data_IF_699259380584
#
_entry.id   IF_699259380584
#
_cell.length_a   1.000
_cell.length_b   1.000
_cell.length_c   1.000
_cell.angle_alpha   90.00
_cell.angle_beta   90.00
_cell.angle_gamma   90.00
#
_symmetry.space_group_name_H-M   'P 1'
#
loop_
_entity.id
_entity.type
_entity.pdbx_description
1 polymer ?
#
# COMPACT_ATOMS: atom_id res chain seq x y z
N UNK A 1 -7.00 9.20 -8.11
CA UNK A 1 -7.69 8.26 -7.67
C UNK A 1 -8.83 7.53 -8.44
N UNK A 2 -8.87 6.31 -8.00
CA UNK A 2 -10.47 5.88 -8.38
C UNK A 2 -11.08 4.78 -7.52
N UNK A 3 -12.46 5.11 -7.22
CA UNK A 3 -13.04 3.86 -6.90
C UNK A 3 -13.74 3.07 -8.28
N UNK A 4 -13.67 1.45 -8.12
CA UNK A 4 -13.64 0.67 -9.27
C UNK A 4 -14.09 -0.36 -8.69
N UNK A 5 -15.49 -0.84 -9.54
CA UNK A 5 -16.12 -2.05 -9.49
C UNK A 5 -15.25 -3.35 -9.49
N UNK A 6 -15.35 -3.95 -8.39
CA UNK A 6 -14.42 -5.29 -8.72
C UNK A 6 -14.79 -6.29 -9.75
N UNK A 7 -15.82 -6.22 -10.03
CA UNK A 7 -16.75 -7.16 -10.51
C UNK A 7 -16.54 -7.14 -12.07
N UNK A 8 -16.47 -5.53 -12.47
CA UNK A 8 -16.82 -5.11 -13.84
C UNK A 8 -15.12 -4.58 -14.11
N UNK A 9 -14.32 -3.89 -13.44
CA UNK A 9 -13.21 -3.55 -13.54
C UNK A 9 -13.97 -2.11 -13.49
N UNK A 10 -14.90 -1.07 -13.98
CA UNK A 10 -15.26 0.33 -14.17
C UNK A 10 -15.17 1.22 -13.39
N UNK A 11 -14.35 2.38 -12.96
CA UNK A 11 -14.51 3.47 -12.10
C UNK A 11 -15.88 3.35 -11.52
N UNK A 12 -16.57 3.78 -10.78
CA UNK A 12 -17.99 4.00 -10.47
C UNK A 12 -17.60 5.65 -9.90
N UNK A 13 -15.90 6.01 -9.19
CA UNK A 13 -15.95 7.13 -9.07
C UNK A 13 -14.52 8.01 -9.29
N UNK A 14 -13.68 8.91 -9.29
CA UNK A 14 -13.06 9.35 -9.46
C UNK A 14 -12.33 10.89 -8.87
N UNK A 15 -11.22 10.67 -8.23
CA UNK A 15 -10.84 11.92 -7.84
C UNK A 15 -9.45 12.44 -8.71
N UNK A 16 -9.45 13.64 -9.30
CA UNK A 16 -8.67 14.15 -10.32
C UNK A 16 -7.78 14.89 -9.19
N UNK A 17 -6.40 15.37 -9.35
CA UNK A 17 -5.67 15.69 -8.18
C UNK A 17 -4.67 16.69 -9.78
N UNK A 18 -4.47 18.20 -8.90
CA UNK A 18 -3.33 18.78 -9.63
C UNK A 18 -2.00 18.08 -10.22
N UNK A 19 -1.83 18.18 -11.29
CA UNK A 19 -0.09 17.49 -12.23
C UNK A 19 0.57 17.67 -11.30
N UNK A 20 1.02 18.71 -10.24
CA UNK A 20 2.08 19.13 -9.32
C UNK A 20 1.77 17.76 -8.65
N UNK A 21 1.27 17.12 -7.81
CA UNK A 21 0.77 15.73 -6.82
C UNK A 21 1.30 15.02 -7.62
N UNK A 22 1.83 13.85 -7.50
CA UNK A 22 1.67 12.71 -7.71
C UNK A 22 1.36 11.43 -6.53
N UNK A 23 0.48 10.87 -6.54
CA UNK A 23 -0.35 10.15 -5.62
C UNK A 23 0.41 8.69 -5.59
N UNK A 24 0.45 8.59 -4.28
CA UNK A 24 1.23 7.37 -3.99
C UNK A 24 -0.16 6.37 -3.22
N UNK A 25 0.28 5.82 -1.47
CA UNK A 25 -0.21 5.17 -0.78
C UNK A 25 -1.45 5.79 -0.59
N UNK A 26 -2.94 4.74 -0.39
CA UNK A 26 -4.22 5.19 0.35
C UNK A 26 -4.42 4.29 0.97
N UNK A 27 -5.36 4.70 1.99
CA UNK A 27 -6.00 3.54 2.70
C UNK A 27 -7.46 4.44 3.58
N UNK A 28 -8.15 3.24 3.65
CA UNK A 28 -9.43 4.03 4.75
C UNK A 28 -9.04 3.57 6.36
N UNK A 29 -9.75 4.18 7.02
CA UNK A 29 -9.56 4.66 8.47
C UNK A 29 -10.58 5.33 8.69
N UNK A 30 -11.70 4.57 9.74
CA UNK A 30 -13.24 5.10 9.98
C UNK A 30 -13.48 5.30 8.68
N UNK A 31 -14.64 6.80 9.00
CA UNK A 31 -14.79 7.37 7.41
C UNK A 31 -14.40 8.40 6.57
N UNK A 32 -13.07 8.15 6.87
CA UNK A 32 -12.10 8.98 6.05
C UNK A 32 -10.76 7.91 5.13
N UNK A 33 -10.75 8.63 4.00
CA UNK A 33 -9.98 7.94 2.84
C UNK A 33 -8.90 8.96 2.96
N UNK A 34 -7.95 7.97 3.48
CA UNK A 34 -6.18 8.63 3.25
C UNK A 34 -5.25 8.63 2.32
N UNK A 35 -4.69 9.79 1.69
CA UNK A 35 -4.12 9.79 0.56
C UNK A 35 -2.99 10.54 0.58
N UNK A 36 -1.30 9.48 0.33
CA UNK A 36 -0.30 10.48 0.65
C UNK A 36 0.00 11.30 -1.13
N UNK A 37 1.28 12.11 -0.83
CA UNK A 37 2.03 12.31 -2.45
C UNK A 37 3.22 12.09 -2.29
N UNK A 38 3.74 11.64 -3.25
CA UNK A 38 5.25 11.18 -3.27
C UNK A 38 6.14 12.53 -2.72
N UNK A 39 6.77 13.26 -3.43
CA UNK A 39 7.80 14.23 -3.03
C UNK A 39 7.01 15.07 -3.04
N UNK A 40 5.77 15.88 -2.63
CA UNK A 40 5.52 16.74 -2.72
C UNK A 40 4.87 17.06 -1.17
N UNK A 41 4.93 15.69 -0.58
CA UNK A 41 4.60 15.86 1.13
C UNK A 41 3.35 16.28 1.53
N UNK A 42 2.30 16.36 1.25
CA UNK A 42 1.16 16.72 1.59
C UNK A 42 0.27 15.45 1.48
N UNK A 43 -0.36 14.96 2.30
CA UNK A 43 -1.74 14.04 2.67
C UNK A 43 -2.64 14.83 2.69
N UNK A 44 -3.98 14.34 1.43
CA UNK A 44 -5.49 14.39 1.79
C UNK A 44 -6.10 13.47 2.40
N UNK A 45 -7.23 13.58 2.75
CA UNK A 45 -8.27 13.44 3.42
C UNK A 45 -9.88 13.69 2.74
N UNK A 46 -9.92 12.81 2.79
CA UNK A 46 -11.75 12.62 2.14
C UNK A 46 -12.50 12.19 2.69
N UNK A 47 -13.84 12.08 2.44
CA UNK A 47 -14.59 11.49 2.92
C UNK A 47 -14.79 9.99 2.39
N UNK A 48 -14.98 8.86 2.46
CA UNK A 48 -14.74 7.77 2.19
C UNK A 48 -15.89 7.25 1.11
N UNK A 49 -17.61 7.69 1.38
CA UNK A 49 -18.05 7.63 0.67
C UNK A 49 -18.69 8.24 -0.32
N UNK A 50 -18.77 9.59 0.07
CA UNK A 50 -18.75 10.95 -0.97
C UNK A 50 -17.48 11.09 -1.93
N UNK A 51 -16.37 10.76 -1.41
CA UNK A 51 -15.11 11.28 -2.02
C UNK A 51 -14.54 12.63 -2.13
N UNK A 52 -15.43 13.42 -1.14
CA UNK A 52 -15.64 15.10 -1.03
C UNK A 52 -13.97 15.23 -0.16
N UNK A 53 -13.26 16.03 -0.58
CA UNK A 53 -12.03 16.60 0.40
C UNK A 53 -12.64 16.97 1.67
N UNK A 54 -12.00 16.64 2.90
CA UNK A 54 -11.94 17.14 4.29
C UNK A 54 -11.40 18.21 4.49
N UNK A 55 -9.60 17.87 4.28
CA UNK A 55 -8.50 18.12 4.69
C UNK A 55 -7.59 18.11 3.85
N UNK A 56 -6.27 18.59 4.49
CA UNK A 56 -5.00 17.96 4.44
C UNK A 56 -4.07 18.60 5.22
N UNK A 57 -3.09 17.77 5.32
CA UNK A 57 -1.75 17.70 5.81
C UNK A 57 -0.27 17.84 5.60
N UNK A 58 0.32 18.36 6.01
CA UNK A 58 1.71 18.48 5.69
C UNK A 58 2.46 16.89 6.37
N UNK A 59 2.78 16.19 5.12
CA UNK A 59 3.25 15.15 5.95
C UNK A 59 5.00 15.09 5.80
N UNK A 60 5.66 14.91 6.87
CA UNK A 60 6.77 15.26 6.92
C UNK A 60 8.15 14.52 6.09
N UNK A 61 7.85 13.80 5.30
CA UNK A 61 8.35 12.83 4.57
C UNK A 61 7.78 12.31 3.37
N UNK A 62 8.62 11.09 2.43
CA UNK A 62 7.87 10.89 0.51
C UNK A 62 7.02 9.96 1.75
N UNK A 63 5.66 9.82 0.74
CA UNK A 63 4.82 8.93 0.87
C UNK A 63 4.90 7.66 -0.41
N UNK A 64 4.86 7.09 0.05
CA UNK A 64 4.67 5.42 -0.79
C UNK A 64 3.82 4.41 -0.24
N UNK A 65 3.81 4.08 0.43
CA UNK A 65 2.38 3.04 1.08
C UNK A 65 1.71 3.62 2.27
N UNK A 66 0.64 3.14 2.35
CA UNK A 66 -0.09 3.45 3.25
C UNK A 66 -0.87 2.49 3.83
N UNK A 67 -1.27 2.18 4.73
CA UNK A 67 -2.25 0.57 5.30
C UNK A 67 -3.06 1.51 6.83
N UNK A 68 -3.61 0.40 7.39
CA UNK A 68 -4.10 0.88 8.98
C UNK A 68 -4.34 -0.63 9.23
N UNK A 69 -4.43 -0.73 10.67
CA UNK A 69 -4.14 -1.48 11.56
C UNK A 69 -5.76 -1.36 12.47
N UNK A 70 -6.29 -0.45 11.40
CA UNK A 70 -7.90 -0.35 12.16
C UNK A 70 -8.22 0.86 13.37
N UNK A 71 -7.00 0.96 13.83
CA UNK A 71 -6.57 2.41 14.39
C UNK A 71 -5.10 3.36 14.57
N UNK A 72 -4.24 3.04 13.71
CA UNK A 72 -3.55 3.82 13.66
C UNK A 72 -3.24 3.67 11.98
N UNK A 73 -2.92 4.32 11.32
CA UNK A 73 -2.01 4.79 10.00
C UNK A 73 -0.61 3.99 9.96
N UNK A 74 -0.24 3.30 9.23
CA UNK A 74 1.42 2.70 8.97
C UNK A 74 1.38 2.87 7.44
N UNK A 75 2.47 3.94 7.23
CA UNK A 75 3.40 3.99 6.23
C UNK A 75 4.86 4.05 6.03
N UNK A 76 4.87 3.70 4.91
CA UNK A 76 6.62 3.88 4.10
C UNK A 76 6.88 4.76 3.48
N UNK A 77 8.15 4.93 3.52
CA UNK A 77 9.14 5.88 2.64
C UNK A 77 10.15 5.29 1.93
N UNK A 78 10.23 4.47 1.50
CA UNK A 78 11.25 3.22 0.63
C UNK A 78 12.34 2.99 1.06
N UNK A 79 12.52 3.76 2.55
CA UNK A 79 13.46 3.02 3.86
C UNK A 79 13.18 1.57 4.23
N UNK A 80 14.02 0.89 5.44
CA UNK A 80 13.95 0.70 5.81
C UNK A 80 13.15 0.31 7.41
N UNK A 81 12.23 1.16 7.27
CA UNK A 81 11.31 1.73 8.17
C UNK A 81 9.71 1.76 7.95
N UNK A 82 8.74 1.40 8.93
CA UNK A 82 7.35 1.86 9.01
C UNK A 82 7.52 3.03 10.22
N UNK A 83 6.37 3.91 9.79
CA UNK A 83 5.95 4.72 10.53
C UNK A 83 4.33 4.65 10.82
N UNK A 84 3.91 4.48 12.28
CA UNK A 84 3.09 4.43 12.68
C UNK A 84 2.45 5.88 13.49
N UNK A 85 1.30 6.00 12.89
CA UNK A 85 0.54 7.60 13.38
C UNK A 85 -0.32 8.00 13.80
N UNK A 86 -1.15 8.51 13.75
CA UNK A 86 -2.50 8.56 14.28
C UNK A 86 -3.49 9.67 13.26
N UNK A 87 -4.33 9.61 13.16
CA UNK A 87 -5.16 10.26 11.74
C UNK A 87 -4.83 11.67 11.83
N UNK A 88 -4.18 12.38 12.06
CA UNK A 88 -3.62 13.68 12.00
C UNK A 88 -1.87 13.30 11.53
N UNK A 89 -1.43 12.38 11.13
CA UNK A 89 -0.02 12.13 11.18
C UNK A 89 0.91 12.39 11.89
N UNK A 90 0.46 12.59 13.22
CA UNK A 90 1.48 12.56 14.10
C UNK A 90 2.12 11.18 14.84
N UNK A 91 3.73 11.24 14.19
CA UNK A 91 4.19 9.55 14.76
C UNK A 91 4.11 9.71 15.89
N UNK A 92 3.57 8.51 16.01
CA UNK A 92 3.41 7.53 17.50
C UNK A 92 4.66 6.52 17.76
N UNK A 93 5.03 6.16 16.76
CA UNK A 93 5.90 4.96 16.63
C UNK A 93 6.97 5.26 15.53
N UNK A 94 8.10 4.72 15.22
CA UNK A 94 8.97 4.48 13.58
C UNK A 94 9.52 2.97 13.99
N UNK A 95 9.41 1.98 13.43
CA UNK A 95 10.02 0.51 13.41
C UNK A 95 10.58 0.14 12.20
N UNK A 96 12.00 -0.16 13.13
CA UNK A 96 12.95 -1.01 11.42
C UNK A 96 12.33 -2.26 11.28
N UNK A 97 12.42 -2.33 10.03
CA UNK A 97 12.41 -3.73 9.32
C UNK A 97 13.29 -4.29 9.28
N UNK A 98 13.71 -6.00 9.47
CA UNK A 98 14.78 -6.79 9.25
C UNK A 98 14.30 -7.74 8.61
N UNK A 99 15.25 -8.42 8.01
CA UNK A 99 15.46 -9.92 7.54
C UNK A 99 16.00 -10.94 8.08
N UNK A 100 16.79 -11.51 8.87
CA UNK A 100 18.19 -12.30 9.86
C UNK A 100 18.79 -11.18 10.15
N UNK A 101 18.24 -9.98 10.57
CA UNK A 101 18.82 -9.16 11.54
C UNK A 101 19.23 -7.63 10.48
N UNK A 102 19.39 -8.23 9.24
CA UNK A 102 20.19 -7.00 8.27
C UNK A 102 18.63 -6.22 7.91
N UNK A 103 18.85 -4.88 7.78
CA UNK A 103 17.48 -4.09 7.11
C UNK A 103 17.31 -4.04 5.78
N UNK A 104 15.68 -4.32 5.52
CA UNK A 104 15.17 -4.42 4.31
C UNK A 104 14.38 -2.68 3.66
N UNK A 105 15.03 -2.47 2.78
CA UNK A 105 15.04 -1.18 2.32
C UNK A 105 14.26 -1.46 0.80
N UNK A 106 13.28 -0.42 0.70
CA UNK A 106 12.66 -0.06 -0.87
C UNK A 106 11.09 -0.66 -0.61
N UNK A 107 10.74 -0.78 1.39
CA UNK A 107 9.56 -0.48 1.50
C UNK A 107 8.53 0.04 0.68
N UNK A 108 7.53 -0.44 -0.18
CA UNK A 108 7.10 0.48 -0.70
C UNK A 108 5.30 0.42 -0.66
N UNK A 109 4.56 -0.38 -0.87
CA UNK A 109 2.96 -0.51 -1.08
C UNK A 109 2.82 -1.56 0.30
N UNK A 110 1.64 -1.05 0.75
CA UNK A 110 1.68 -1.80 2.27
C UNK A 110 0.30 -1.79 2.37
N UNK A 111 -0.09 -3.58 2.90
CA UNK A 111 -1.70 -4.05 3.48
C UNK A 111 -1.35 -4.81 4.24
N UNK A 112 -2.17 -3.71 5.79
CA UNK A 112 -2.47 -4.85 6.91
C UNK A 112 -3.24 -6.05 7.13
N UNK A 113 -3.04 -7.53 6.98
CA UNK A 113 -3.70 -8.69 6.72
C UNK A 113 -3.45 -9.42 7.98
N UNK A 114 -4.58 -9.87 8.46
CA UNK A 114 -4.16 -10.87 10.01
C UNK A 114 -3.29 -10.50 10.89
N UNK A 115 -3.03 -9.75 11.60
CA UNK A 115 -2.28 -9.09 12.43
C UNK A 115 -0.73 -8.84 12.13
N UNK A 116 -0.53 -8.66 10.70
CA UNK A 116 0.57 -8.14 9.94
C UNK A 116 0.70 -7.29 9.34
N UNK A 117 2.05 -6.67 8.86
CA UNK A 117 2.22 -5.94 7.46
C UNK A 117 2.40 -6.68 5.88
N UNK A 118 1.97 -6.72 5.37
CA UNK A 118 2.33 -6.98 4.10
C UNK A 118 2.96 -5.94 3.12
N UNK A 119 4.17 -6.07 2.60
CA UNK A 119 5.12 -4.75 2.05
C UNK A 119 5.60 -5.47 0.78
N UNK A 120 5.12 -4.79 -0.40
CA UNK A 120 6.25 -4.83 -1.77
C UNK A 120 7.51 -4.46 -0.93
N UNK A 121 8.38 -5.05 -1.99
CA UNK A 121 9.82 -4.50 -1.92
C UNK A 121 10.05 -3.86 -3.14
N UNK A 122 9.97 -2.67 -3.37
CA UNK A 122 10.05 -1.96 -4.53
C UNK A 122 11.17 -2.58 -6.11
N UNK A 123 11.01 -2.64 -6.51
CA UNK A 123 11.88 -3.22 -8.26
C UNK A 123 12.10 -4.82 -7.67
N UNK A 124 11.12 -5.42 -6.64
CA UNK A 124 11.25 -6.98 -6.92
C UNK A 124 9.95 -7.66 -6.70
N UNK A 125 9.78 -9.10 -7.15
CA UNK A 125 8.75 -9.61 -6.99
C UNK A 125 8.45 -10.28 -5.77
N UNK A 126 8.56 -9.82 -5.00
CA UNK A 126 8.85 -10.15 -3.03
C UNK A 126 7.96 -9.47 -2.44
N UNK A 127 6.77 -9.74 -1.63
CA UNK A 127 6.38 -9.33 -0.25
C UNK A 127 6.49 -9.61 0.77
N UNK A 128 6.82 -8.74 2.02
CA UNK A 128 7.48 -9.04 3.24
C UNK A 128 6.47 -9.67 4.07
N UNK A 129 6.18 -10.57 5.03
CA UNK A 129 5.18 -10.74 6.00
C UNK A 129 6.01 -10.10 6.83
N UNK A 130 5.70 -8.80 7.58
CA UNK A 130 6.19 -8.31 8.73
C UNK A 130 5.25 -8.10 9.64
N UNK A 131 6.04 -8.48 11.02
CA UNK A 131 5.65 -8.38 12.43
C UNK A 131 5.68 -6.95 13.02
N UNK A 132 4.21 -6.48 13.32
CA UNK A 132 4.13 -4.96 13.81
C UNK A 132 4.64 -4.51 14.71
N UNK A 133 5.30 -5.72 15.73
CA UNK A 133 5.61 -5.69 17.16
C UNK A 133 6.79 -4.83 17.17
N UNK A 134 8.24 -6.06 16.44
CA UNK A 134 9.50 -5.86 16.69
C UNK A 134 9.80 -5.44 14.91
N UNK A 135 9.00 -5.39 13.87
CA UNK A 135 9.51 -5.12 12.46
C UNK A 135 10.65 -6.55 11.87
N UNK A 136 10.18 -7.75 12.42
CA UNK A 136 11.06 -8.80 12.14
C UNK A 136 9.97 -9.15 11.08
N UNK A 137 11.24 -9.51 9.75
CA UNK A 137 10.21 -10.42 8.45
C UNK A 137 9.86 -11.87 9.05
N UNK A 138 8.69 -12.05 9.05
CA UNK A 138 7.96 -13.96 9.35
C UNK A 138 7.80 -14.64 8.60
N UNK A 139 8.01 -13.83 7.12
CA UNK A 139 7.83 -14.46 5.89
C UNK A 139 7.90 -13.56 4.49
N UNK A 140 8.34 -14.40 3.27
CA UNK A 140 8.32 -13.92 2.29
C UNK A 140 7.50 -14.40 1.11
N UNK A 141 6.88 -13.62 0.15
CA UNK A 141 5.90 -14.11 -0.73
C UNK A 141 7.12 -13.53 -2.10
N UNK A 142 7.31 -15.36 -2.73
CA UNK A 142 7.83 -15.21 -3.81
C UNK A 142 6.76 -14.99 -5.19
N UNK A 143 6.52 -13.75 -5.22
CA UNK A 143 5.74 -13.34 -6.47
C UNK A 143 5.73 -13.26 -8.19
N UNK A 144 7.04 -14.06 -8.29
CA UNK A 144 8.06 -14.47 -9.58
C UNK A 144 7.03 -14.96 -10.86
N UNK A 145 6.65 -14.45 -12.01
CA UNK A 145 5.48 -15.19 -13.01
C UNK A 145 4.21 -15.01 -12.58
N UNK A 146 3.93 -14.37 -11.96
CA UNK A 146 2.53 -14.24 -11.33
C UNK A 146 1.88 -13.25 -12.45
N UNK A 147 2.42 -12.32 -12.95
CA UNK A 147 2.10 -11.90 -14.63
C UNK A 147 2.67 -12.25 -15.07
N UNK A 148 1.66 -13.15 -16.31
CA UNK A 148 2.06 -14.17 -17.25
C UNK A 148 3.06 -13.02 -18.56
N UNK A 149 4.19 -13.55 -19.02
CA UNK A 149 4.83 -12.66 -19.77
C UNK A 149 4.24 -12.22 -21.05
N UNK A 150 3.12 -12.75 -21.88
CA UNK A 150 2.46 -12.57 -23.22
C UNK A 150 1.37 -11.36 -22.65
N UNK A 151 1.36 -11.04 -21.35
CA UNK A 151 0.57 -9.68 -21.01
C UNK A 151 1.28 -8.67 -20.38
N UNK A 152 2.76 -8.99 -20.94
CA UNK A 152 3.87 -7.23 -20.64
C UNK A 152 3.61 -6.37 -22.10
N UNK A 153 3.83 -5.33 -21.60
CA UNK A 153 3.46 -4.30 -22.40
C UNK A 153 4.63 -3.46 -22.15
N UNK A 154 5.00 -2.13 -23.45
CA UNK A 154 6.08 -1.28 -23.17
C UNK A 154 5.84 -0.80 -21.45
N UNK A 155 4.68 -0.78 -21.20
CA UNK A 155 4.20 0.38 -20.22
C UNK A 155 4.35 -0.37 -18.74
N UNK A 156 4.28 -1.83 -18.81
CA UNK A 156 3.93 -2.41 -17.35
C UNK A 156 5.34 -2.71 -16.54
N UNK A 157 5.20 -1.99 -15.67
CA UNK A 157 5.70 -1.66 -14.69
C UNK A 157 5.82 -2.76 -13.25
N UNK A 158 6.80 -2.77 -12.39
CA UNK A 158 7.12 -3.21 -11.20
C UNK A 158 5.68 -4.09 -10.19
N UNK A 159 5.74 -5.19 -9.93
CA UNK A 159 4.41 -5.48 -8.94
C UNK A 159 4.56 -4.67 -7.66
N UNK A 160 3.60 -4.14 -7.14
CA UNK A 160 3.30 -2.98 -6.64
C UNK A 160 1.71 -2.37 -6.49
N UNK A 161 1.12 -3.20 -5.45
CA UNK A 161 -0.78 -3.42 -4.78
C UNK A 161 -0.89 -4.43 -4.25
N UNK A 162 -1.17 -4.42 -3.02
CA UNK A 162 -1.68 -5.76 -2.16
C UNK A 162 -3.22 -5.45 -1.67
N UNK A 163 -4.28 -6.02 -2.16
CA UNK A 163 -5.39 -5.58 -0.98
C UNK A 163 -5.87 -6.96 -0.50
N UNK A 164 -6.45 -7.04 1.01
CA UNK A 164 -6.99 -7.57 1.31
C UNK A 164 -8.91 -7.44 1.53
N UNK A 165 -9.64 -8.30 0.71
CA UNK A 165 -11.26 -7.83 1.44
C UNK A 165 -11.45 -8.47 2.49
N UNK A 166 -11.91 -7.30 3.46
CA UNK A 166 -12.32 -7.06 4.92
C UNK A 166 -14.01 -8.62 4.92
N UNK A 167 -13.97 -8.93 3.81
CA UNK A 167 -15.56 -9.69 4.20
C UNK A 167 -15.42 -10.39 3.76
N UNK A 168 -14.35 -11.30 2.84
CA UNK A 168 -13.96 -13.02 2.55
C UNK A 168 -12.73 -13.21 3.01
N UNK A 169 -11.36 -12.70 3.14
CA UNK A 169 -11.12 -12.52 3.56
C UNK A 169 -9.44 -13.13 2.20
N UNK A 170 -10.01 -12.91 1.01
CA UNK A 170 -9.14 -12.52 -0.44
C UNK A 170 -8.14 -11.96 -0.06
N UNK A 171 -7.55 -12.44 -0.25
CA UNK A 171 -6.27 -11.54 -1.12
C UNK A 171 -5.79 -11.20 -2.43
N UNK A 172 -5.94 -9.96 -3.22
CA UNK A 172 -5.48 -9.66 -4.47
C UNK A 172 -3.82 -8.94 -4.56
N UNK A 173 -3.26 -8.94 -5.75
CA UNK A 173 -2.17 -9.01 -5.90
C UNK A 173 -2.45 -8.14 -7.62
N UNK A 174 -1.50 -6.73 -7.78
CA UNK A 174 -1.59 -6.18 -8.89
C UNK A 174 0.42 -5.65 -9.12
N UNK A 175 0.24 -4.78 -10.18
CA UNK A 175 1.62 -3.75 -10.54
C UNK A 175 1.21 -3.01 -11.20
N UNK A 176 2.22 -1.86 -11.10
CA UNK A 176 2.19 -0.79 -12.21
C UNK A 176 1.88 -0.78 -13.44
N UNK A 177 0.86 -0.36 -13.55
CA UNK A 177 0.34 -1.00 -14.95
C UNK A 177 -0.05 -1.78 -15.69
N UNK A 178 -0.45 -3.08 -14.88
CA UNK A 178 -0.68 -4.49 -14.59
C UNK A 178 -2.19 -4.20 -15.30
N UNK A 179 -2.53 -5.42 -16.69
CA UNK A 179 -3.80 -5.08 -16.88
C UNK A 179 -4.33 -6.18 -16.44
N UNK A 180 -4.13 -6.59 -14.90
CA UNK A 180 -4.83 -7.89 -14.09
C UNK A 180 -4.54 -7.54 -12.65
N UNK A 181 -5.49 -7.11 -12.18
CA UNK A 181 -5.58 -7.56 -10.84
C UNK A 181 -5.85 -9.61 -10.56
N UNK A 182 -4.92 -10.48 -9.69
CA UNK A 182 -4.80 -11.66 -9.28
C UNK A 182 -5.25 -11.82 -8.00
N UNK A 183 -6.58 -12.51 -7.54
CA UNK A 183 -6.83 -13.28 -6.52
C UNK A 183 -5.72 -14.42 -6.16
N UNK A 184 -5.36 -14.44 -4.81
CA UNK A 184 -4.42 -15.53 -4.31
C UNK A 184 -4.66 -16.08 -3.40
N UNK A 185 -3.72 -17.64 -3.42
CA UNK A 185 -3.87 -18.50 -2.18
C UNK A 185 -1.93 -18.43 -1.73
N UNK A 186 -1.71 -18.05 -0.69
CA UNK A 186 -0.65 -18.41 -0.13
C UNK A 186 -0.46 -20.01 0.07
N UNK A 187 0.87 -20.77 -0.42
CA UNK A 187 0.77 -21.90 -0.65
C UNK A 187 2.36 -21.89 0.19
N UNK A 188 2.41 -22.27 1.30
CA UNK A 188 3.75 -23.25 2.26
C UNK A 188 4.66 -24.07 1.52
N UNK A 189 6.08 -23.30 1.25
CA UNK A 189 7.02 -24.51 0.54
C UNK A 189 7.57 -25.21 1.71
#
# INVERSE_FOLDING_TARGET
LRKVDMQTGKPVKRLDFDRKYFIEGSTVLGDNLYVLTWESRIAFIYDVETMEYKSSWRYPREGWGLTTDGKQLIASDGSSNLYFMDDKFKLDKKLPVTLNDKPVRWLNELEYIDGKIWANVYTTDEIMIINPRNGKIEGVIDCRGLLQQDLYTRHTDVLNGIACNPVDGKIYLTGKNWPKLYEIKIIEK
#
